data_IF_867407632056
#
_entry.id   IF_867407632056
#
_cell.length_a   1.000
_cell.length_b   1.000
_cell.length_c   1.000
_cell.angle_alpha   90.00
_cell.angle_beta   90.00
_cell.angle_gamma   90.00
#
_symmetry.space_group_name_H-M   'P 1'
#
loop_
_entity.id
_entity.type
_entity.pdbx_description
1 polymer ?
#
# COMPACT_ATOMS: atom_id res chain seq x y z
N UNK A 1 -0.69 -9.03 -3.88
CA UNK A 1 -1.01 -8.76 -2.60
C UNK A 1 -0.53 -9.65 -1.81
N UNK A 2 0.49 -10.08 -2.34
CA UNK A 2 1.67 -10.92 -1.39
C UNK A 2 2.97 -10.33 -1.09
N UNK A 3 3.03 -9.03 -1.30
CA UNK A 3 4.00 -8.46 -0.56
C UNK A 3 3.49 -6.99 0.48
N UNK A 4 2.23 -7.28 0.77
CA UNK A 4 2.03 -6.04 2.04
C UNK A 4 2.33 -6.84 3.13
N UNK A 5 2.54 -5.52 3.84
CA UNK A 5 2.47 -6.23 5.58
C UNK A 5 1.37 -6.48 5.59
N UNK A 6 1.46 -6.87 6.70
CA UNK A 6 0.29 -7.47 7.64
C UNK A 6 -0.31 -6.08 8.65
N UNK A 7 -1.21 -5.67 8.92
CA UNK A 7 -1.56 -4.39 9.85
C UNK A 7 -3.09 -4.82 10.41
N UNK A 8 -3.03 -4.15 11.73
CA UNK A 8 -4.38 -4.18 12.14
C UNK A 8 -4.68 -3.14 12.81
N UNK A 9 -6.02 -2.24 12.41
CA UNK A 9 -6.53 -1.67 12.54
C UNK A 9 -6.21 -1.21 13.91
N UNK A 10 -6.57 0.02 14.65
CA UNK A 10 -6.80 0.25 15.62
C UNK A 10 -8.40 -0.05 15.95
N UNK A 11 -9.29 0.28 15.40
CA UNK A 11 -10.69 -0.10 15.81
C UNK A 11 -11.21 -1.46 15.97
N UNK A 12 -10.47 -2.73 14.99
CA UNK A 12 -10.69 -4.25 15.65
C UNK A 12 -9.96 -4.72 16.78
N UNK A 13 -8.94 -3.98 17.86
CA UNK A 13 -8.56 -4.18 18.48
C UNK A 13 -10.13 -3.65 20.03
N UNK A 14 -10.43 -2.60 19.16
CA UNK A 14 -11.60 -2.48 20.53
C UNK A 14 -12.50 -3.56 20.35
N UNK A 15 -12.23 -4.35 19.16
CA UNK A 15 -13.35 -5.62 18.69
C UNK A 15 -12.81 -6.67 19.73
N UNK A 16 -11.65 -6.93 20.14
CA UNK A 16 -11.05 -8.02 21.01
C UNK A 16 -12.78 -8.20 22.08
N UNK A 17 -13.30 -7.41 22.40
CA UNK A 17 -14.58 -7.80 23.18
C UNK A 17 -14.94 -8.64 22.80
N UNK A 18 -15.48 -8.99 21.15
CA UNK A 18 -15.69 -9.68 20.18
C UNK A 18 -15.53 -11.55 20.87
N UNK A 19 -13.79 -11.13 20.56
CA UNK A 19 -13.45 -12.78 21.15
C UNK A 19 -14.03 -13.52 22.78
N UNK A 20 -13.90 -12.21 23.62
CA UNK A 20 -14.67 -12.43 24.62
C UNK A 20 -15.95 -12.90 24.93
N UNK A 21 -16.72 -12.18 23.83
CA UNK A 21 -18.38 -12.97 23.71
C UNK A 21 -18.79 -14.44 22.76
N UNK A 22 -17.64 -14.45 22.03
CA UNK A 22 -17.78 -15.92 21.20
C UNK A 22 -16.72 -16.68 21.87
N UNK A 23 -16.12 -16.37 22.89
CA UNK A 23 -15.26 -17.54 24.31
C UNK A 23 -16.69 -18.12 25.07
N UNK A 24 -17.48 -16.89 25.44
CA UNK A 24 -18.61 -16.93 26.20
C UNK A 24 -19.67 -18.15 25.68
N UNK A 25 -19.96 -17.67 24.48
CA UNK A 25 -20.91 -18.55 23.42
C UNK A 25 -20.26 -20.05 23.19
N UNK A 26 -19.06 -20.59 23.17
CA UNK A 26 -18.51 -21.74 23.03
C UNK A 26 -18.46 -22.58 24.08
N UNK A 27 -18.56 -22.22 25.50
CA UNK A 27 -18.12 -22.23 27.13
C UNK A 27 -19.48 -22.64 27.25
N UNK A 28 -20.47 -22.51 26.63
CA UNK A 28 -22.02 -23.55 26.92
C UNK A 28 -21.53 -24.86 26.15
N UNK A 29 -20.75 -25.20 25.73
CA UNK A 29 -21.00 -26.56 24.92
C UNK A 29 -18.87 -27.39 25.27
N UNK A 30 -18.08 -26.63 26.04
CA UNK A 30 -17.25 -27.12 26.37
C UNK A 30 -17.04 -27.81 27.84
N UNK A 31 -15.45 -28.50 27.61
CA UNK A 31 -15.30 -29.65 28.88
C UNK A 31 -14.24 -28.79 29.68
N UNK A 32 -13.77 -27.36 29.92
CA UNK A 32 -12.83 -26.75 30.34
C UNK A 32 -13.73 -26.18 32.04
N UNK A 33 -12.31 -26.11 32.79
CA UNK A 33 -12.90 -25.17 34.07
C UNK A 33 -13.35 -24.17 33.95
N UNK A 34 -13.83 -23.69 35.54
CA UNK A 34 -14.33 -22.24 35.26
C UNK A 34 -13.13 -21.21 35.54
N UNK A 35 -12.68 -22.50 36.31
CA UNK A 35 -11.04 -21.53 36.13
C UNK A 35 -10.28 -20.78 35.26
N UNK A 36 -9.80 -21.67 33.99
CA UNK A 36 -9.37 -21.52 33.35
C UNK A 36 -9.98 -20.38 32.04
N UNK A 37 -11.11 -20.94 31.86
CA UNK A 37 -12.32 -19.30 31.18
C UNK A 37 -11.71 -18.33 31.81
N UNK A 38 -11.80 -17.95 33.35
CA UNK A 38 -11.53 -16.60 33.58
C UNK A 38 -10.54 -16.05 33.89
N UNK A 39 -9.49 -17.49 33.85
CA UNK A 39 -7.86 -16.31 32.93
C UNK A 39 -7.48 -15.95 31.99
N UNK A 40 -8.24 -17.19 30.45
CA UNK A 40 -8.13 -16.37 29.31
C UNK A 40 -9.04 -15.02 28.80
N UNK A 41 -10.17 -14.95 29.47
CA UNK A 41 -10.92 -13.79 29.76
C UNK A 41 -10.25 -12.62 30.07
N UNK A 42 -9.45 -12.86 31.60
CA UNK A 42 -8.78 -11.85 32.19
C UNK A 42 -7.73 -11.12 31.05
N UNK A 43 -6.59 -12.57 30.83
CA UNK A 43 -5.60 -11.90 29.78
C UNK A 43 -6.02 -11.22 28.75
N UNK A 44 -7.50 -11.73 27.96
CA UNK A 44 -7.57 -10.77 26.58
C UNK A 44 -8.34 -9.27 27.03
N UNK A 45 -8.34 -9.13 28.66
CA UNK A 45 -9.26 -8.06 28.87
C UNK A 45 -7.46 -7.33 29.39
N UNK A 46 -6.48 -7.76 29.86
CA UNK A 46 -4.95 -7.17 30.04
C UNK A 46 -4.95 -6.64 28.37
N UNK A 47 -4.58 -7.52 28.01
CA UNK A 47 -4.23 -7.31 26.81
C UNK A 47 -5.22 -5.80 25.70
N UNK A 48 -6.34 -5.86 25.91
CA UNK A 48 -7.15 -5.06 25.32
C UNK A 48 -7.09 -3.51 25.75
N UNK A 49 -6.95 -3.58 27.31
CA UNK A 49 -6.56 -2.52 28.30
C UNK A 49 -5.17 -1.91 27.46
N UNK A 50 -3.86 -2.42 27.90
CA UNK A 50 -2.64 -2.43 27.47
C UNK A 50 -3.06 -1.52 25.82
N UNK A 51 -3.31 -2.45 24.43
CA UNK A 51 -3.45 -1.88 22.94
C UNK A 51 -4.16 -0.51 23.22
N UNK A 52 -5.33 -0.34 23.99
CA UNK A 52 -6.23 1.10 24.09
C UNK A 52 -5.49 2.24 24.75
N UNK A 53 -4.23 1.62 25.71
CA UNK A 53 -3.71 3.08 26.37
C UNK A 53 -2.39 3.42 25.64
N UNK A 54 -2.08 2.86 24.64
CA UNK A 54 -0.76 2.60 23.58
C UNK A 54 -1.59 3.39 22.68
N UNK A 55 -2.76 2.97 21.93
CA UNK A 55 -3.39 3.64 21.09
C UNK A 55 -3.59 4.95 21.82
N UNK A 56 -3.89 5.76 22.90
CA UNK A 56 -4.02 7.28 23.36
C UNK A 56 -2.86 7.64 23.48
N UNK A 57 -1.60 6.99 23.87
CA UNK A 57 -0.52 7.83 24.12
C UNK A 57 0.46 7.95 22.86
N UNK A 58 0.11 7.37 21.65
CA UNK A 58 0.28 6.83 20.29
C UNK A 58 -0.43 8.04 19.46
N UNK A 59 -1.71 8.74 19.73
CA UNK A 59 -2.54 9.36 18.80
C UNK A 59 -1.75 11.04 18.39
N UNK A 60 -0.96 11.32 19.14
CA UNK A 60 0.08 12.52 19.21
C UNK A 60 0.84 12.53 17.89
N UNK A 61 1.20 11.68 17.66
CA UNK A 61 2.44 11.21 16.61
C UNK A 61 1.98 10.84 15.18
N UNK A 62 2.05 11.50 14.41
CA UNK A 62 1.77 10.97 13.01
C UNK A 62 2.19 9.36 12.18
N UNK A 63 2.98 8.75 12.85
CA UNK A 63 3.67 7.88 13.03
C UNK A 63 4.89 7.58 13.92
N UNK A 64 4.88 6.08 14.57
CA UNK A 64 6.23 5.67 15.61
C UNK A 64 6.23 4.16 15.59
N UNK A 65 7.91 3.56 15.65
CA UNK A 65 8.00 2.86 15.38
C UNK A 65 8.70 1.62 17.07
N UNK A 66 7.66 0.99 17.38
CA UNK A 66 7.96 0.21 18.39
C UNK A 66 7.93 -1.28 18.50
N UNK A 67 7.91 -2.03 19.90
CA UNK A 67 7.67 -3.61 20.09
C UNK A 67 6.51 -2.95 21.60
N UNK A 68 6.19 -4.13 21.36
CA UNK A 68 4.75 -4.45 21.84
C UNK A 68 5.67 -5.10 23.27
N UNK A 69 5.08 -5.13 24.70
CA UNK A 69 5.41 -5.66 25.54
C UNK A 69 5.10 -7.15 25.35
N UNK A 70 6.20 -8.11 25.41
CA UNK A 70 6.27 -9.43 24.82
C UNK A 70 5.12 -10.71 26.11
N UNK A 71 4.86 -9.74 27.53
CA UNK A 71 4.66 -10.67 28.43
C UNK A 71 3.58 -10.54 28.52
N UNK A 72 2.54 -9.77 27.77
CA UNK A 72 1.25 -9.91 27.38
C UNK A 72 1.06 -11.38 26.74
N UNK A 73 1.77 -11.43 25.83
CA UNK A 73 1.94 -12.49 25.03
C UNK A 73 2.47 -13.89 25.24
N UNK A 74 2.25 -14.67 26.48
CA UNK A 74 3.15 -15.77 26.75
C UNK A 74 2.47 -17.16 26.10
N UNK A 75 3.47 -18.17 26.45
CA UNK A 75 3.19 -19.69 25.76
C UNK A 75 1.84 -19.97 26.18
N UNK A 76 1.88 -19.65 27.63
CA UNK A 76 0.35 -20.57 28.46
C UNK A 76 -0.74 -19.68 27.65
N UNK A 77 -0.90 -18.92 27.33
CA UNK A 77 -1.61 -17.91 26.95
C UNK A 77 -1.98 -18.33 25.65
N UNK A 78 -1.16 -18.71 24.53
CA UNK A 78 -1.09 -19.33 23.43
C UNK A 78 -1.61 -20.84 22.96
N UNK A 79 -1.16 -21.49 24.34
CA UNK A 79 -1.83 -22.76 24.42
C UNK A 79 -2.95 -23.01 24.97
N UNK A 80 -3.55 -22.21 25.61
CA UNK A 80 -4.60 -21.58 26.18
C UNK A 80 -6.03 -21.39 24.96
N UNK A 81 -5.33 -20.18 24.25
CA UNK A 81 -5.84 -19.82 23.12
C UNK A 81 -6.23 -20.92 21.82
N UNK A 82 -5.32 -21.84 21.86
CA UNK A 82 -5.27 -22.94 20.75
C UNK A 82 -5.91 -24.48 21.40
N UNK A 83 -6.08 -24.57 22.61
CA UNK A 83 -6.69 -25.32 23.36
C UNK A 83 -8.71 -24.86 23.21
N UNK A 84 -9.34 -23.99 23.21
CA UNK A 84 -10.00 -23.44 23.04
C UNK A 84 -10.53 -22.87 21.49
N UNK A 85 -9.96 -22.40 20.37
CA UNK A 85 -10.50 -22.15 19.82
C UNK A 85 -9.92 -22.67 18.12
N UNK A 86 -8.92 -23.38 18.65
CA UNK A 86 -7.83 -24.12 17.49
C UNK A 86 -6.82 -23.45 16.87
N UNK A 87 -6.15 -24.60 16.37
CA UNK A 87 -5.14 -23.61 15.21
C UNK A 87 -5.15 -22.93 13.91
N UNK A 88 -6.09 -22.44 13.88
CA UNK A 88 -6.82 -21.70 12.68
C UNK A 88 -7.64 -20.34 12.69
N UNK A 89 -7.77 -19.97 13.73
CA UNK A 89 -8.06 -18.77 13.69
C UNK A 89 -7.21 -17.12 13.03
N UNK A 90 -7.68 -16.93 12.30
CA UNK A 90 -6.19 -15.97 11.40
C UNK A 90 -6.22 -14.42 12.19
N UNK A 91 -7.26 -14.35 13.44
CA UNK A 91 -7.05 -13.11 14.00
C UNK A 91 -5.64 -13.63 14.98
N UNK A 92 -5.94 -14.38 16.01
CA UNK A 92 -4.82 -14.64 16.75
C UNK A 92 -3.34 -14.78 16.49
N UNK A 93 -3.42 -15.54 14.62
CA UNK A 93 -1.64 -14.95 14.60
C UNK A 93 -1.46 -13.47 14.25
N UNK A 94 -2.28 -12.87 13.74
CA UNK A 94 -2.04 -11.71 13.37
C UNK A 94 -1.80 -10.64 14.91
N UNK A 95 -2.48 -10.96 15.61
CA UNK A 95 -2.21 -10.89 17.51
C UNK A 95 -1.15 -11.18 17.86
N UNK A 96 -0.61 -12.36 17.75
CA UNK A 96 0.72 -13.05 18.25
C UNK A 96 1.71 -12.22 17.19
N UNK A 97 1.88 -12.30 16.15
CA UNK A 97 2.67 -11.14 15.09
C UNK A 97 2.72 -10.15 15.20
N UNK A 98 1.82 -9.30 15.84
CA UNK A 98 2.20 -7.93 16.79
C UNK A 98 2.59 -8.02 17.97
N UNK A 99 2.82 -8.83 18.58
CA UNK A 99 3.43 -8.74 20.02
C UNK A 99 4.95 -9.63 19.66
N UNK A 100 5.11 -10.03 18.57
CA UNK A 100 6.76 -10.78 18.55
C UNK A 100 7.35 -10.04 17.29
N UNK A 101 6.88 -9.01 16.58
CA UNK A 101 7.84 -8.38 15.68
C UNK A 101 7.82 -6.63 16.34
N UNK A 102 8.44 -5.95 15.57
CA UNK A 102 8.75 -4.32 15.41
C UNK A 102 7.06 -4.45 14.99
N UNK A 103 6.87 -2.87 15.12
CA UNK A 103 5.58 -2.46 14.57
C UNK A 103 5.45 -0.73 14.82
N UNK A 104 4.29 -0.72 13.25
CA UNK A 104 4.98 0.80 12.96
C UNK A 104 3.10 1.34 13.40
N UNK A 105 2.87 1.98 14.22
CA UNK A 105 1.39 3.18 14.29
C UNK A 105 1.80 3.87 13.18
N UNK A 106 0.40 3.92 12.76
CA UNK A 106 -0.24 5.14 11.83
C UNK A 106 -0.88 5.54 11.73
N UNK A 107 -1.49 6.93 12.60
CA UNK A 107 -2.17 7.09 12.65
C UNK A 107 -3.12 7.65 11.78
N UNK A 108 -3.03 8.06 10.21
CA UNK A 108 -4.08 8.48 9.53
C UNK A 108 -4.71 7.07 8.70
N UNK A 109 -4.04 6.27 8.96
CA UNK A 109 -5.32 4.61 8.90
C UNK A 109 -5.58 4.19 10.30
N UNK A 110 -5.26 4.87 11.34
CA UNK A 110 -5.41 4.43 12.73
C UNK A 110 -4.99 2.98 13.32
N UNK A 111 -4.14 1.95 12.64
CA UNK A 111 -3.93 0.91 12.57
C UNK A 111 -1.98 0.52 13.18
N UNK A 112 -1.92 -0.37 13.29
CA UNK A 112 -0.25 -1.28 14.10
C UNK A 112 -0.48 -2.20 12.43
N UNK A 113 1.05 -1.33 11.86
CA UNK A 113 1.54 -2.07 10.69
C UNK A 113 2.71 -3.61 11.61
N UNK A 114 2.34 -4.45 11.28
CA UNK A 114 3.73 -5.52 11.97
C UNK A 114 4.83 -5.13 10.21
N UNK A 115 6.19 -4.73 11.03
CA UNK A 115 7.36 -4.87 10.42
C UNK A 115 8.07 -6.15 10.45
N UNK A 116 7.73 -6.49 9.32
CA UNK A 116 8.41 -8.39 8.65
C UNK A 116 8.55 -8.53 7.70
N UNK A 117 9.58 -9.54 7.23
CA UNK A 117 9.54 -10.27 5.91
C UNK A 117 8.71 -11.36 6.11
N UNK A 118 7.38 -11.15 5.22
CA UNK A 118 6.48 -12.28 4.70
C UNK A 118 7.56 -13.15 4.02
N UNK A 119 8.06 -14.37 4.55
CA UNK A 119 8.95 -15.76 3.74
C UNK A 119 8.10 -15.58 3.21
N UNK A 120 8.22 -16.20 1.81
CA UNK A 120 7.45 -16.72 0.59
C UNK A 120 7.79 -18.13 0.88
N UNK A 121 7.04 -18.72 1.89
CA UNK A 121 6.79 -20.20 2.06
C UNK A 121 6.57 -20.92 0.48
N UNK A 122 7.54 -21.42 -0.28
CA UNK A 122 6.63 -22.38 -1.27
C UNK A 122 6.77 -23.53 -0.78
N UNK A 123 7.01 -24.33 0.30
CA UNK A 123 7.17 -25.46 0.74
C UNK A 123 7.84 -26.33 0.27
N UNK A 124 9.10 -25.70 -0.83
CA UNK A 124 10.01 -26.71 -1.22
C UNK A 124 9.87 -26.60 -2.59
N UNK A 125 8.89 -26.11 -2.98
CA UNK A 125 8.41 -25.87 -4.80
C UNK A 125 8.72 -25.27 -5.37
N UNK A 126 9.21 -25.07 -6.29
CA UNK A 126 10.16 -24.33 -7.66
C UNK A 126 8.78 -23.60 -8.02
N UNK A 127 8.80 -21.61 -7.48
CA UNK A 127 7.89 -20.99 -7.86
C UNK A 127 8.32 -20.18 -8.72
N UNK A 128 7.19 -19.68 -10.44
CA UNK A 128 7.88 -18.69 -10.66
C UNK A 128 6.19 -18.27 -10.92
N UNK A 129 7.23 -16.47 -11.04
CA UNK A 129 6.36 -15.30 -10.96
C UNK A 129 7.09 -14.58 -12.34
N UNK A 130 5.63 -14.27 -12.89
CA UNK A 130 5.25 -13.64 -14.44
C UNK A 130 4.81 -12.30 -13.40
N UNK A 131 5.76 -11.06 -13.77
CA UNK A 131 5.81 -10.03 -13.58
C UNK A 131 6.11 -9.29 -15.23
N UNK A 132 5.58 -8.25 -15.57
CA UNK A 132 6.05 -7.53 -16.63
C UNK A 132 6.73 -6.51 -15.64
N UNK A 133 7.03 -6.03 -14.85
CA UNK A 133 7.39 -5.02 -14.12
C UNK A 133 8.72 -5.61 -13.37
N UNK A 134 9.28 -6.56 -13.20
CA UNK A 134 9.91 -7.25 -12.47
C UNK A 134 11.21 -6.62 -12.18
N UNK A 135 12.04 -5.56 -13.43
CA UNK A 135 13.16 -5.81 -13.39
C UNK A 135 13.43 -4.16 -12.90
N UNK A 136 11.96 -3.30 -12.88
CA UNK A 136 12.10 -2.24 -12.25
C UNK A 136 11.23 -2.04 -11.08
N UNK A 137 10.84 -3.57 -10.23
CA UNK A 137 10.32 -3.89 -8.77
C UNK A 137 11.61 -4.36 -8.05
N UNK A 138 11.76 -3.23 -7.21
CA UNK A 138 12.73 -2.95 -6.01
C UNK A 138 12.59 -3.96 -5.20
N UNK A 139 11.35 -4.76 -4.64
CA UNK A 139 11.01 -5.35 -3.89
C UNK A 139 11.79 -6.53 -3.67
N UNK A 140 11.91 -7.20 -5.22
CA UNK A 140 13.05 -8.29 -5.47
C UNK A 140 14.52 -8.31 -4.84
N UNK A 141 14.36 -6.88 -5.17
CA UNK A 141 16.01 -6.46 -5.02
C UNK A 141 16.90 -6.78 -3.89
N UNK A 142 15.23 -5.87 -2.77
CA UNK A 142 15.81 -6.50 -1.79
C UNK A 142 15.81 -8.34 -0.74
N UNK A 143 14.97 -9.15 -1.53
CA UNK A 143 15.10 -9.98 -1.45
C UNK A 143 16.27 -11.07 -1.35
N UNK A 144 17.00 -10.32 -2.45
CA UNK A 144 18.52 -11.00 -2.15
C UNK A 144 18.50 -12.30 -3.37
N UNK A 145 19.44 -13.19 -2.88
CA UNK A 145 19.51 -14.58 -3.87
C UNK A 145 18.46 -15.40 -4.13
N UNK A 146 17.32 -15.22 -3.35
CA UNK A 146 15.95 -15.95 -3.14
C UNK A 146 15.13 -15.96 -4.72
N UNK A 147 15.47 -14.64 -5.78
CA UNK A 147 14.77 -15.14 -6.82
C UNK A 147 16.05 -14.94 -7.83
N UNK A 148 15.79 -15.56 -8.73
CA UNK A 148 16.60 -15.79 -10.19
C UNK A 148 15.60 -15.19 -11.54
N UNK A 149 15.84 -13.85 -11.61
CA UNK A 149 15.25 -13.45 -13.21
C UNK A 149 15.67 -14.10 -14.34
N UNK A 150 14.62 -14.58 -15.21
CA UNK A 150 14.99 -14.69 -16.14
C UNK A 150 14.28 -13.79 -17.17
N UNK A 151 15.36 -13.21 -17.93
CA UNK A 151 15.46 -12.16 -18.66
C UNK A 151 15.18 -12.71 -20.05
N UNK A 152 13.56 -12.63 -20.63
CA UNK A 152 12.89 -12.67 -22.11
C UNK A 152 13.07 -11.50 -22.88
N UNK A 153 13.91 -12.19 -23.67
CA UNK A 153 14.89 -10.96 -25.09
C UNK A 153 13.18 -9.94 -25.31
N UNK A 154 13.31 -8.88 -25.70
CA UNK A 154 12.51 -8.22 -26.42
C UNK A 154 10.98 -8.75 -25.94
N UNK A 155 10.77 -8.64 -24.90
CA UNK A 155 9.37 -8.50 -24.24
C UNK A 155 8.56 -7.02 -24.39
N UNK A 156 9.34 -6.57 -24.32
CA UNK A 156 8.93 -4.86 -24.47
C UNK A 156 9.46 -4.10 -25.47
N UNK A 157 7.94 -3.13 -26.38
CA UNK A 157 8.61 -2.79 -27.37
C UNK A 157 8.64 -1.48 -27.09
N UNK A 158 9.10 -0.38 -26.90
CA UNK A 158 8.91 0.95 -26.76
C UNK A 158 9.36 1.69 -27.52
N UNK A 159 9.47 1.06 -28.97
CA UNK A 159 9.58 2.12 -30.38
C UNK A 159 8.81 3.14 -30.86
N UNK A 160 7.55 2.89 -30.23
CA UNK A 160 6.40 3.69 -30.87
C UNK A 160 5.77 4.49 -29.48
N UNK A 161 6.55 4.72 -28.05
CA UNK A 161 6.13 5.48 -27.81
C UNK A 161 6.68 6.60 -27.42
N UNK A 162 6.04 7.62 -27.11
CA UNK A 162 6.45 9.06 -27.24
C UNK A 162 5.73 9.46 -25.64
N UNK A 163 6.60 10.28 -25.28
CA UNK A 163 6.21 11.16 -24.08
C UNK A 163 6.10 12.64 -24.40
N UNK A 164 4.94 13.12 -23.87
CA UNK A 164 4.42 14.52 -23.90
C UNK A 164 4.40 14.89 -22.62
N UNK A 165 5.72 15.90 -22.35
CA UNK A 165 5.71 16.83 -20.84
C UNK A 165 5.29 18.05 -20.80
N UNK A 166 4.47 18.20 -20.02
CA UNK A 166 3.41 19.38 -19.84
C UNK A 166 4.18 20.35 -18.13
N UNK A 167 4.82 21.15 -18.12
CA UNK A 167 5.05 21.56 -16.77
C UNK A 167 3.87 22.30 -16.08
N UNK A 168 3.31 21.34 -15.69
CA UNK A 168 1.66 21.85 -14.80
C UNK A 168 1.84 21.14 -13.77
N UNK A 169 1.25 21.72 -12.70
CA UNK A 169 1.27 20.61 -11.48
C UNK A 169 -0.55 20.65 -11.45
N UNK A 170 -0.26 18.98 -11.80
CA UNK A 170 -1.81 19.00 -11.66
C UNK A 170 -2.01 17.67 -10.78
N UNK A 171 -0.95 17.87 -9.23
CA UNK A 171 -1.27 17.12 -7.87
C UNK A 171 -2.54 17.19 -7.25
N UNK A 172 -2.66 16.00 -6.23
CA UNK A 172 -4.10 16.52 -5.78
C UNK A 172 -4.36 17.46 -4.70
N UNK A 173 -2.62 18.13 -4.36
CA UNK A 173 -3.35 19.70 -3.75
C UNK A 173 -3.46 20.57 -4.17
N UNK A 174 -2.69 20.39 -5.57
CA UNK A 174 -3.10 21.41 -6.60
C UNK A 174 -4.59 21.80 -7.06
N UNK A 175 -5.02 20.35 -7.14
CA UNK A 175 -6.85 20.08 -7.85
C UNK A 175 -7.85 20.42 -6.81
N UNK A 176 -7.23 20.16 -5.90
CA UNK A 176 -7.98 20.86 -4.64
C UNK A 176 -8.46 22.41 -4.32
N UNK A 177 -7.05 22.36 -5.01
CA UNK A 177 -6.41 23.96 -4.23
C UNK A 177 -7.33 25.12 -5.70
N UNK A 178 -7.68 24.66 -6.80
CA UNK A 178 -7.79 24.99 -8.02
C UNK A 178 -8.53 24.18 -8.97
N UNK A 179 -10.10 23.41 -8.60
CA UNK A 179 -10.93 23.04 -9.28
C UNK A 179 -11.02 22.80 -10.75
N UNK A 180 -11.34 24.23 -10.45
CA UNK A 180 -11.71 24.76 -12.45
C UNK A 180 -10.19 24.30 -13.17
N UNK A 181 -9.05 24.59 -12.71
CA UNK A 181 -8.28 23.28 -13.51
C UNK A 181 -8.42 22.15 -14.03
N UNK A 182 -9.11 21.29 -13.66
CA UNK A 182 -9.81 19.93 -13.84
C UNK A 182 -10.61 19.76 -15.22
N UNK A 183 -11.26 21.22 -15.33
CA UNK A 183 -12.31 21.71 -16.25
C UNK A 183 -11.85 21.85 -17.38
N UNK A 184 -10.43 22.90 -17.21
CA UNK A 184 -9.29 23.19 -18.61
C UNK A 184 -9.17 22.29 -19.00
N UNK A 185 -8.19 21.22 -18.67
CA UNK A 185 -7.59 19.82 -18.56
C UNK A 185 -8.75 19.15 -19.76
N UNK A 186 -9.94 18.62 -19.02
CA UNK A 186 -11.33 18.61 -19.82
C UNK A 186 -11.22 18.76 -21.20
N UNK A 187 -11.19 20.03 -21.32
CA UNK A 187 -11.82 20.50 -22.21
C UNK A 187 -10.90 20.81 -23.46
N UNK A 188 -9.35 20.70 -23.12
CA UNK A 188 -8.16 20.40 -23.81
C UNK A 188 -8.31 19.45 -24.43
N UNK A 189 -8.36 17.82 -23.54
CA UNK A 189 -8.58 16.60 -23.71
C UNK A 189 -9.70 16.77 -24.74
N UNK A 190 -10.91 16.71 -24.79
CA UNK A 190 -12.11 17.15 -25.89
C UNK A 190 -11.24 17.76 -27.26
N UNK A 191 -10.80 18.73 -27.21
CA UNK A 191 -10.34 19.75 -28.08
C UNK A 191 -9.25 18.56 -28.83
N UNK A 192 -8.25 17.90 -28.34
CA UNK A 192 -6.95 17.78 -28.59
C UNK A 192 -7.57 16.59 -29.72
N UNK A 193 -7.97 15.46 -28.90
CA UNK A 193 -8.19 14.15 -29.08
C UNK A 193 -9.35 14.35 -30.07
N UNK A 194 -8.85 13.14 -31.23
CA UNK A 194 -10.37 13.05 -32.37
C UNK A 194 -10.95 11.21 -31.67
N UNK A 195 -9.71 10.74 -31.34
CA UNK A 195 -9.77 8.93 -31.18
C UNK A 195 -10.20 8.94 -29.74
N UNK A 196 -10.21 7.78 -29.11
CA UNK A 196 -10.78 6.85 -27.39
C UNK A 196 -9.33 7.40 -27.49
N UNK A 197 -9.36 8.17 -25.60
CA UNK A 197 -8.15 8.49 -24.99
C UNK A 197 -8.42 7.66 -23.63
N UNK A 198 -7.24 6.84 -22.94
CA UNK A 198 -7.08 6.53 -22.18
C UNK A 198 -6.66 7.84 -20.87
N UNK A 199 -8.01 8.33 -20.10
CA UNK A 199 -7.56 9.08 -18.92
C UNK A 199 -7.41 8.66 -17.76
N UNK A 200 -6.40 8.56 -16.76
CA UNK A 200 -6.11 8.40 -15.08
C UNK A 200 -6.05 9.35 -14.79
N UNK A 201 -6.76 9.13 -13.07
CA UNK A 201 -6.74 10.22 -12.53
C UNK A 201 -6.79 9.90 -11.11
N UNK A 202 -6.97 10.59 -9.87
CA UNK A 202 -7.27 10.37 -8.42
C UNK A 202 -8.92 9.91 -8.27
N UNK A 203 -9.06 8.71 -7.45
CA UNK A 203 -10.32 8.72 -7.32
C UNK A 203 -11.25 9.65 -6.62
N UNK A 204 -10.50 10.77 -6.23
CA UNK A 204 -11.96 11.68 -5.96
C UNK A 204 -12.27 12.35 -6.88
N UNK A 205 -11.40 12.57 -7.68
CA UNK A 205 -11.84 13.12 -9.24
C UNK A 205 -12.66 12.53 -10.20
N UNK A 206 -12.82 11.07 -10.41
CA UNK A 206 -13.67 10.35 -10.78
C UNK A 206 -15.00 10.85 -10.93
N UNK A 207 -15.52 11.45 -9.98
CA UNK A 207 -16.91 11.75 -10.43
C UNK A 207 -17.27 12.82 -11.46
N UNK A 208 -15.91 13.97 -11.03
CA UNK A 208 -16.20 15.03 -12.04
C UNK A 208 -15.47 15.21 -13.31
N UNK A 209 -15.11 13.86 -13.42
CA UNK A 209 -14.88 13.57 -14.78
C UNK A 209 -15.85 12.79 -15.54
N UNK A 210 -16.38 11.64 -14.99
CA UNK A 210 -17.48 10.85 -15.50
C UNK A 210 -18.86 12.28 -15.63
N UNK A 211 -18.94 13.34 -15.02
CA UNK A 211 -19.96 14.69 -15.08
C UNK A 211 -19.67 15.05 -16.65
N UNK A 212 -18.70 15.48 -16.97
CA UNK A 212 -17.61 16.17 -17.66
C UNK A 212 -17.99 15.39 -18.88
N UNK A 213 -17.69 14.03 -18.90
CA UNK A 213 -17.88 13.10 -20.14
C UNK A 213 -18.83 12.36 -20.26
N UNK A 214 -20.14 12.71 -19.63
CA UNK A 214 -21.07 12.12 -19.88
C UNK A 214 -22.06 11.65 -21.50
N UNK A 215 -21.24 13.06 -22.23
CA UNK A 215 -22.07 12.77 -23.36
C UNK A 215 -20.55 12.88 -24.41
N UNK A 216 -19.22 12.47 -23.94
CA UNK A 216 -18.00 12.40 -24.74
C UNK A 216 -17.78 11.01 -24.92
N UNK A 217 -17.40 10.77 -25.95
CA UNK A 217 -16.86 9.18 -26.00
C UNK A 217 -15.60 9.13 -26.76
N UNK A 218 -14.78 10.70 -26.59
CA UNK A 218 -13.28 10.60 -27.04
C UNK A 218 -12.49 9.71 -26.04
N UNK A 219 -13.15 9.99 -24.06
CA UNK A 219 -12.54 8.99 -23.29
C UNK A 219 -12.99 7.97 -22.75
N UNK A 220 -12.21 6.77 -23.12
CA UNK A 220 -12.43 5.14 -22.83
C UNK A 220 -12.75 5.41 -21.66
N UNK A 221 -13.77 4.85 -21.77
CA UNK A 221 -14.74 4.13 -19.93
C UNK A 221 -14.54 2.42 -20.00
N UNK A 222 -14.63 2.23 -18.83
CA UNK A 222 -15.07 0.89 -18.31
C UNK A 222 -16.51 0.15 -19.01
N UNK A 223 -16.78 -0.86 -19.26
CA UNK A 223 -17.64 -1.64 -19.71
C UNK A 223 -18.94 -1.14 -18.55
N UNK A 224 -19.07 -0.77 -17.58
CA UNK A 224 -19.79 0.04 -16.71
C UNK A 224 -19.88 1.75 -16.69
N UNK A 225 -19.54 1.85 -17.44
CA UNK A 225 -19.31 3.21 -18.08
C UNK A 225 -18.86 4.37 -16.85
N UNK A 226 -18.14 3.41 -16.02
CA UNK A 226 -17.27 4.70 -15.22
C UNK A 226 -15.34 4.53 -15.49
N UNK A 227 -15.39 5.82 -14.93
CA UNK A 227 -13.64 6.21 -15.68
C UNK A 227 -12.80 5.82 -14.62
N UNK A 228 -11.65 5.17 -15.70
CA UNK A 228 -10.34 4.87 -14.81
C UNK A 228 -9.42 5.56 -13.35
N UNK A 229 -9.34 4.84 -12.19
CA UNK A 229 -8.76 5.97 -11.34
C UNK A 229 -7.43 5.43 -10.99
N UNK A 230 -6.05 5.86 -10.30
CA UNK A 230 -5.09 4.95 -10.07
C UNK A 230 -5.48 3.99 -8.78
N UNK A 231 -5.08 2.51 -9.20
CA UNK A 231 -5.54 1.67 -8.31
C UNK A 231 -6.70 1.08 -8.26
N UNK A 232 -7.14 1.21 -9.07
CA UNK A 232 -8.72 0.30 -9.77
C UNK A 232 -8.51 -0.38 -11.42
N UNK A 233 -7.38 0.16 -12.30
CA UNK A 233 -6.87 -0.55 -13.30
C UNK A 233 -6.39 -2.04 -13.48
N UNK A 234 -5.74 -2.80 -12.12
CA UNK A 234 -5.07 -3.81 -12.17
C UNK A 234 -6.16 -4.47 -12.98
N UNK A 235 -5.29 -5.79 -13.88
CA UNK A 235 -6.05 -6.87 -14.29
C UNK A 235 -7.21 -6.17 -14.96
N UNK A 236 -7.22 -5.32 -15.89
CA UNK A 236 -8.46 -4.48 -17.05
C UNK A 236 -7.54 -4.67 -17.95
N UNK A 237 -8.00 -4.16 -19.47
CA UNK A 237 -7.54 -4.57 -21.05
C UNK A 237 -8.38 -3.52 -21.48
N UNK A 238 -9.03 -3.00 -20.86
CA UNK A 238 -10.35 -1.81 -21.57
C UNK A 238 -9.61 -0.96 -22.53
N UNK A 239 -8.51 -0.61 -22.01
CA UNK A 239 -7.63 0.81 -22.70
C UNK A 239 -6.73 0.05 -23.63
N UNK A 240 -6.63 -1.32 -24.31
CA UNK A 240 -5.63 -1.75 -25.07
C UNK A 240 -5.81 -1.19 -26.84
N UNK A 241 -6.23 -0.78 -27.04
CA UNK A 241 -6.65 -0.06 -28.60
C UNK A 241 -6.66 1.13 -28.36
N UNK A 242 -6.23 1.98 -27.06
CA UNK A 242 -6.32 3.69 -27.28
C UNK A 242 -4.47 3.91 -26.93
N UNK A 243 -4.17 4.70 -28.19
CA UNK A 243 -2.48 5.40 -28.85
C UNK A 243 -2.27 6.64 -27.84
N UNK A 244 -3.82 7.29 -27.16
CA UNK A 244 -3.57 8.12 -26.17
C UNK A 244 -3.67 8.10 -25.03
N UNK A 245 -2.50 7.90 -24.10
CA UNK A 245 -2.73 8.15 -22.49
C UNK A 245 -2.77 9.90 -21.92
N UNK A 246 -3.67 9.95 -21.00
CA UNK A 246 -3.30 11.21 -20.37
C UNK A 246 -3.59 10.75 -18.82
N UNK A 247 -2.26 10.84 -18.29
CA UNK A 247 -2.07 10.59 -16.74
C UNK A 247 -2.37 12.47 -15.69
N UNK A 248 -3.17 12.26 -15.11
CA UNK A 248 -3.62 13.56 -14.09
C UNK A 248 -3.03 13.32 -12.78
N UNK A 249 -1.75 14.02 -12.71
CA UNK A 249 -1.38 13.26 -11.22
C UNK A 249 -0.44 12.09 -11.22
N UNK A 250 0.10 11.85 -9.66
CA UNK A 250 1.12 10.94 -9.61
C UNK A 250 0.50 9.58 -8.54
N UNK A 251 0.10 8.52 -8.86
CA UNK A 251 -0.28 7.29 -7.91
C UNK A 251 0.98 7.30 -6.98
N UNK A 252 0.52 8.24 -6.07
CA UNK A 252 1.73 8.41 -4.51
C UNK A 252 0.56 7.98 -3.61
N UNK A 253 0.94 7.01 -2.66
CA UNK A 253 0.72 6.64 -1.37
C UNK A 253 1.31 7.29 -0.72
N UNK A 254 0.40 7.82 0.66
CA UNK A 254 0.82 8.05 1.99
C UNK A 254 2.68 7.38 2.20
N UNK A 255 2.79 8.87 3.26
CA UNK A 255 4.48 8.71 3.49
C UNK A 255 4.43 7.59 4.08
N UNK A 256 3.57 6.64 5.07
CA UNK A 256 3.91 5.63 6.24
C UNK A 256 3.79 4.39 5.42
N UNK A 257 2.98 4.54 4.37
CA UNK A 257 3.67 3.23 3.13
C UNK A 257 4.38 3.08 2.99
N UNK A 258 5.23 4.19 2.13
CA UNK A 258 7.10 4.14 1.64
C UNK A 258 7.95 3.31 2.56
N UNK A 259 7.36 4.36 4.02
CA UNK A 259 8.36 3.94 5.39
C UNK A 259 8.35 2.50 5.75
N UNK A 260 6.92 2.11 5.98
CA UNK A 260 6.54 0.97 6.49
C UNK A 260 7.31 -0.60 5.55
N UNK A 261 6.94 -0.06 4.39
CA UNK A 261 7.34 -1.14 3.07
C UNK A 261 8.88 -1.01 3.39
N UNK A 262 9.26 -0.31 3.01
CA UNK A 262 10.80 0.16 3.18
C UNK A 262 11.38 -0.46 4.03
N UNK A 263 11.25 -0.34 5.65
CA UNK A 263 11.64 -0.85 6.72
C UNK A 263 11.31 -2.47 6.84
N UNK A 264 10.51 -3.25 6.13
CA UNK A 264 9.63 -4.37 6.34
C UNK A 264 10.60 -5.27 5.30
N UNK A 265 11.37 -4.66 4.51
CA UNK A 265 12.61 -4.98 3.27
C UNK A 265 13.58 -5.18 3.88
N UNK A 266 14.03 -4.18 4.73
CA UNK A 266 15.17 -4.24 4.99
C UNK A 266 15.70 -3.83 6.82
N UNK A 267 16.32 -4.77 7.06
CA UNK A 267 15.94 -5.60 8.62
C UNK A 267 17.23 -4.94 9.16
N UNK A 268 18.01 -4.82 8.50
CA UNK A 268 19.25 -3.60 9.11
C UNK A 268 18.77 -2.73 9.19
N UNK A 269 18.38 -1.52 8.41
CA UNK A 269 17.58 -0.31 8.40
C UNK A 269 16.62 -0.35 9.88
N UNK A 270 16.16 -1.45 10.19
CA UNK A 270 15.08 -1.54 10.76
C UNK A 270 15.64 -1.89 12.35
N UNK A 271 16.43 -2.50 12.89
CA UNK A 271 17.54 -2.65 13.25
C UNK A 271 18.18 -1.28 14.24
N UNK A 272 19.11 -0.70 13.39
CA UNK A 272 19.63 0.21 13.12
C UNK A 272 18.90 1.79 13.45
N UNK A 273 18.26 1.65 13.41
CA UNK A 273 16.62 3.33 13.90
C UNK A 273 16.36 2.15 14.90
N UNK A 274 15.96 1.17 15.53
CA UNK A 274 15.74 1.05 16.81
C UNK A 274 16.53 1.98 17.80
N UNK A 275 17.60 1.12 17.27
CA UNK A 275 18.93 1.77 18.55
C UNK A 275 19.26 2.46 18.22
N UNK A 276 19.49 3.69 17.34
CA UNK A 276 19.42 4.98 16.98
C UNK A 276 18.46 5.65 17.91
N UNK A 277 17.04 5.19 18.25
CA UNK A 277 16.04 6.34 18.72
C UNK A 277 15.73 5.32 19.77
N UNK A 278 16.07 4.61 20.89
CA UNK A 278 15.00 3.86 21.82
C UNK A 278 15.30 4.56 22.87
N UNK A 279 15.74 5.35 23.07
CA UNK A 279 15.55 6.60 24.16
C UNK A 279 13.86 7.93 23.65
N UNK A 280 13.67 8.21 24.92
CA UNK A 280 12.35 9.08 24.78
C UNK A 280 12.74 10.08 24.39
N UNK A 281 13.79 10.44 24.29
CA UNK A 281 14.21 12.14 23.73
C UNK A 281 13.90 12.25 22.59
N UNK A 282 14.52 10.84 22.00
CA UNK A 282 14.79 11.28 20.24
C UNK A 282 13.79 10.65 19.53
N UNK A 283 12.39 10.85 19.77
CA UNK A 283 10.71 10.03 19.26
C UNK A 283 10.58 10.98 18.36
N UNK A 284 10.60 12.56 18.77
CA UNK A 284 10.17 13.63 17.40
C UNK A 284 11.71 13.73 16.82
N UNK A 285 12.76 13.05 16.93
CA UNK A 285 13.58 13.17 15.85
C UNK A 285 13.90 12.13 14.92
N UNK A 286 12.90 11.19 15.03
CA UNK A 286 13.17 9.92 14.76
C UNK A 286 11.73 9.83 13.86
N UNK A 287 10.52 11.01 13.57
CA UNK A 287 9.76 11.16 13.02
C UNK A 287 10.11 12.39 12.28
N UNK A 288 10.69 13.53 13.25
CA UNK A 288 11.63 14.41 11.65
C UNK A 288 12.37 13.94 10.94
N UNK A 289 13.03 12.95 10.79
CA UNK A 289 14.14 12.16 10.18
C UNK A 289 13.66 11.44 9.01
N UNK A 290 12.74 10.52 9.45
CA UNK A 290 12.11 9.61 8.71
C UNK A 290 10.68 10.97 7.47
N UNK A 291 9.95 11.95 8.25
CA UNK A 291 9.08 12.65 7.45
C UNK A 291 10.04 12.83 6.09
N UNK A 292 9.10 13.12 5.12
CA UNK A 292 9.44 13.77 4.23
C UNK A 292 9.08 15.28 3.91
N UNK A 293 9.61 16.06 3.15
CA UNK A 293 10.29 17.22 3.06
C UNK A 293 8.71 18.06 2.47
N UNK A 294 8.14 19.71 2.47
CA UNK A 294 6.67 19.91 1.74
C UNK A 294 6.40 19.50 0.09
N UNK A 295 7.89 19.08 -0.20
CA UNK A 295 7.70 18.62 -1.83
C UNK A 295 7.11 17.12 -1.73
N UNK A 296 7.44 16.67 -0.35
CA UNK A 296 6.69 14.85 -0.03
C UNK A 296 7.96 14.28 -0.51
N UNK A 297 9.26 14.41 -0.70
CA UNK A 297 10.31 13.69 -0.90
C UNK A 297 11.28 13.72 0.23
N UNK A 298 11.28 11.89 0.18
CA UNK A 298 12.14 11.12 1.56
C UNK A 298 13.92 12.58 2.14
N UNK A 299 14.15 12.76 2.75
CA UNK A 299 15.67 12.82 3.09
C UNK A 299 16.67 11.34 2.92
N UNK A 300 16.22 10.74 3.54
CA UNK A 300 16.92 9.06 3.55
C UNK A 300 16.80 9.23 1.93
N UNK A 301 17.64 8.90 0.87
CA UNK A 301 17.92 9.05 -0.19
C UNK A 301 17.48 7.55 -0.32
N UNK A 302 17.47 6.38 0.37
CA UNK A 302 17.29 5.05 0.00
C UNK A 302 15.74 4.93 -0.18
N UNK A 303 14.83 5.59 0.64
CA UNK A 303 13.43 5.83 1.01
C UNK A 303 13.01 6.31 0.07
N UNK A 304 13.59 7.38 -0.45
CA UNK A 304 13.12 8.11 -1.56
C UNK A 304 13.54 7.29 -2.49
N UNK A 305 14.30 6.85 -3.36
CA UNK A 305 14.50 6.06 -4.19
C UNK A 305 13.78 5.00 -4.46
N UNK A 306 12.68 4.06 -3.41
CA UNK A 306 12.23 3.29 -2.84
C UNK A 306 10.87 3.88 -3.45
N UNK A 307 10.35 5.28 -2.92
CA UNK A 307 9.02 5.42 -3.26
C UNK A 307 9.10 6.01 -4.91
N UNK A 308 10.10 6.31 -5.75
CA UNK A 308 10.31 6.68 -7.18
C UNK A 308 9.88 5.93 -7.92
N UNK A 309 11.03 4.20 -7.45
CA UNK A 309 10.99 3.29 -8.44
C UNK A 309 9.45 2.63 -8.19
N UNK A 310 8.76 2.79 -7.05
CA UNK A 310 7.38 2.20 -7.00
C UNK A 310 6.40 2.99 -8.04
N UNK A 311 6.78 4.24 -7.83
CA UNK A 311 6.28 5.60 -9.02
C UNK A 311 6.39 5.33 -10.02
N UNK A 312 7.30 4.64 -10.06
CA UNK A 312 7.73 4.45 -11.64
C UNK A 312 6.64 3.08 -12.58
N UNK A 313 6.87 2.33 -11.58
CA UNK A 313 6.56 0.64 -11.82
C UNK A 313 4.74 0.95 -12.12
N UNK A 314 4.56 1.98 -10.94
CA UNK A 314 3.12 1.66 -11.21
C UNK A 314 2.24 2.69 -12.62
N UNK A 315 3.16 3.69 -12.61
CA UNK A 315 2.89 4.32 -14.23
C UNK A 315 3.62 3.43 -15.46
N UNK A 316 4.52 2.76 -15.28
CA UNK A 316 4.85 1.65 -16.40
C UNK A 316 3.57 0.59 -16.60
N UNK A 317 2.75 0.26 -15.32
CA UNK A 317 2.03 -0.70 -15.43
C UNK A 317 1.21 0.05 -16.11
N UNK A 318 0.51 1.64 -16.56
CA UNK A 318 -0.62 2.23 -16.78
C UNK A 318 -0.18 2.31 -18.15
N UNK A 319 1.20 2.51 -18.47
CA UNK A 319 1.46 2.61 -20.05
C UNK A 319 1.01 1.76 -20.60
N UNK A 320 1.67 0.41 -20.11
CA UNK A 320 1.27 -1.15 -20.74
C UNK A 320 -0.21 -1.78 -21.10
N UNK A 321 -1.34 -0.30 -20.09
CA UNK A 321 -2.95 -0.82 -20.58
C UNK A 321 -3.21 -0.02 -22.10
N UNK A 322 -2.50 0.43 -22.22
CA UNK A 322 -2.67 1.58 -24.13
C UNK A 322 -1.86 0.08 -25.17
N UNK A 323 -2.49 0.39 -26.15
CA UNK A 323 -1.55 -0.02 -27.56
C UNK A 323 -0.14 -0.22 -27.28
N UNK A 324 0.48 -0.20 -26.51
CA UNK A 324 2.05 -0.30 -26.07
C UNK A 324 1.89 -1.58 -25.78
N UNK A 325 0.92 -2.34 -25.72
CA UNK A 325 0.94 -4.02 -25.11
C UNK A 325 1.31 -4.90 -26.13
N UNK A 326 0.60 -4.44 -27.04
CA UNK A 326 0.68 -5.20 -28.92
C UNK A 326 1.66 -5.04 -29.61
N UNK A 327 2.54 -6.05 -29.12
CA UNK A 327 3.94 -6.19 -29.42
C UNK A 327 3.92 -6.22 -31.11
N UNK A 328 2.88 -6.35 -32.26
CA UNK A 328 2.63 -6.34 -33.94
C UNK A 328 2.34 -4.98 -33.84
N UNK A 329 1.92 -3.98 -33.31
CA UNK A 329 1.28 -2.52 -33.79
C UNK A 329 2.92 -1.97 -33.64
N UNK A 330 2.42 -0.94 -35.10
CA UNK A 330 3.29 -0.03 -35.56
C UNK A 330 2.74 1.34 -35.20
N UNK A 331 1.30 1.39 -34.33
CA UNK A 331 0.85 3.01 -34.19
C UNK A 331 1.60 3.58 -32.72
N UNK A 332 2.08 4.62 -33.17
CA UNK A 332 2.55 5.74 -32.35
C UNK A 332 1.34 6.05 -30.48
N UNK A 333 2.28 5.14 -29.92
CA UNK A 333 1.42 5.97 -28.28
C UNK A 333 1.81 6.71 -27.71
N UNK A 334 1.37 7.71 -27.65
CA UNK A 334 1.23 9.36 -27.12
C UNK A 334 0.83 9.54 -25.82
N UNK A 335 1.59 9.54 -24.69
CA UNK A 335 1.20 9.85 -23.13
C UNK A 335 2.03 11.08 -22.60
N UNK A 336 0.94 11.43 -22.07
CA UNK A 336 0.86 12.89 -21.67
C UNK A 336 0.89 13.07 -20.50
N UNK A 337 1.82 13.58 -19.56
CA UNK A 337 2.05 13.67 -18.72
C UNK A 337 2.54 15.29 -17.79
N UNK A 338 1.91 15.47 -16.59
CA UNK A 338 2.11 16.69 -16.04
C UNK A 338 3.11 16.90 -14.71
N UNK A 339 4.33 17.65 -14.71
CA UNK A 339 4.93 17.60 -13.96
C UNK A 339 4.80 18.96 -13.05
N UNK A 340 4.93 19.07 -11.58
CA UNK A 340 5.54 20.46 -11.22
C UNK A 340 7.06 21.20 -12.15
N UNK A 341 7.16 22.03 -12.01
CA UNK A 341 8.24 22.49 -12.59
C UNK A 341 9.41 22.56 -12.27
N UNK A 342 9.51 21.60 -10.89
CA UNK A 342 10.75 21.89 -10.12
C UNK A 342 11.09 20.24 -9.83
N UNK A 343 10.54 19.45 -10.19
CA UNK A 343 10.73 17.79 -10.45
C UNK A 343 12.06 17.44 -11.72
#
# INVERSE_FOLDING_TARGET
NVLRNESIYADKIDNLKYYVKEFNTLNNTSVFSEEDELSLEKKLMDITIYLQDLKEKLIKYPFYILSLDEQFFTEDFENKWYEIFGYKHPDFFKLKSLFQNIVLWNKSAREFIILGRNNFNTGGLKTFIFDGTADNTIEYSYRGNNFKFLKIQDYKNYKHLKFNVTKTNFSRYSLDAKPQMFEVLYNWIKRTFKNKVYVITYQKWIYQLEKLSKNNRTIQKEVDNSCPYFGNTKGKNTWSECTNMVQIGWNRYDSTSYISEFLSLNEEWLISLKEKFDTSESKEELIKYLSPDSNGNFKINEINNYMLKKMIVDFEQEVYRTNVREFTSDQEVNVYIFLKSED
#
